data_IF_181133081836
#
_entry.id   IF_181133081836
#
_cell.length_a   1.000
_cell.length_b   1.000
_cell.length_c   1.000
_cell.angle_alpha   90.00
_cell.angle_beta   90.00
_cell.angle_gamma   90.00
#
_symmetry.space_group_name_H-M   'P 1'
#
loop_
_entity.id
_entity.type
_entity.pdbx_description
1 polymer ?
#
# COMPACT_ATOMS: atom_id res chain seq x y z
N UNK A 1 11.80 -15.03 3.02
CA UNK A 1 12.08 -13.48 3.16
C UNK A 1 10.50 -13.13 3.33
N UNK A 2 10.25 -12.57 4.46
CA UNK A 2 9.51 -12.10 4.90
C UNK A 2 8.33 -10.52 4.36
N UNK A 3 7.72 -10.70 3.60
CA UNK A 3 6.46 -9.64 3.12
C UNK A 3 5.71 -9.34 3.59
N UNK A 4 5.46 -7.89 4.33
CA UNK A 4 4.00 -7.04 4.96
C UNK A 4 3.14 -6.09 4.01
N UNK A 5 2.52 -6.19 3.68
CA UNK A 5 1.65 -4.94 2.99
C UNK A 5 0.28 -4.29 4.03
N UNK A 6 -0.04 -3.69 4.46
CA UNK A 6 -0.83 -2.41 5.16
C UNK A 6 -1.66 -1.41 4.41
N UNK A 7 -2.47 -0.81 4.38
CA UNK A 7 -3.10 0.57 3.97
C UNK A 7 -3.08 1.04 5.88
N UNK A 8 -2.11 2.02 5.72
CA UNK A 8 -1.79 2.28 7.51
C UNK A 8 -2.86 3.58 7.47
N UNK A 9 -3.75 3.81 6.84
CA UNK A 9 -5.17 4.59 7.42
C UNK A 9 -4.72 6.13 7.64
N UNK A 10 -3.43 6.54 7.29
CA UNK A 10 -2.63 8.02 7.31
C UNK A 10 -2.16 7.85 9.05
N UNK A 11 -1.93 6.81 9.35
CA UNK A 11 -1.23 6.47 11.36
C UNK A 11 -2.61 6.78 11.93
N UNK A 12 -3.94 6.64 11.48
CA UNK A 12 -5.04 6.84 12.55
C UNK A 12 -4.81 6.32 13.51
N UNK A 13 -4.15 4.87 13.40
CA UNK A 13 -3.64 3.77 14.92
C UNK A 13 -2.06 4.04 15.12
N UNK A 14 -1.59 5.39 15.03
CA UNK A 14 -0.26 5.25 14.82
C UNK A 14 0.38 4.47 16.25
N UNK A 15 -0.29 4.99 17.20
CA UNK A 15 0.19 4.12 18.80
C UNK A 15 0.41 2.36 18.57
N UNK A 16 -0.71 1.78 18.08
CA UNK A 16 -0.88 0.05 17.88
C UNK A 16 -0.02 0.02 16.77
N UNK A 17 0.10 1.03 15.59
CA UNK A 17 1.23 1.07 14.63
C UNK A 17 2.49 0.18 14.89
N UNK A 18 3.13 1.88 15.64
CA UNK A 18 4.44 1.90 15.89
C UNK A 18 4.72 0.64 16.84
N UNK A 19 3.85 0.33 17.97
CA UNK A 19 4.42 -1.44 18.92
C UNK A 19 4.45 -2.49 17.96
N UNK A 20 3.52 -2.29 17.12
CA UNK A 20 3.36 -3.61 16.45
C UNK A 20 4.28 -3.79 15.18
N UNK A 21 4.77 -2.80 14.72
CA UNK A 21 5.71 -2.80 13.09
C UNK A 21 7.20 -3.15 13.38
N UNK A 22 7.57 -2.93 14.80
CA UNK A 22 9.19 -3.59 14.57
C UNK A 22 8.97 -5.06 15.44
N UNK A 23 7.77 -5.38 15.52
CA UNK A 23 7.59 -6.93 15.95
C UNK A 23 7.59 -7.63 15.17
N UNK A 24 7.57 -7.71 13.98
CA UNK A 24 6.85 -8.34 12.88
C UNK A 24 8.07 -9.08 12.01
N UNK A 25 9.57 -8.55 12.31
CA UNK A 25 11.18 -8.66 11.62
C UNK A 25 10.98 -8.89 9.92
N UNK A 26 10.16 -7.73 9.79
CA UNK A 26 9.85 -7.70 8.16
C UNK A 26 11.37 -7.47 7.22
N UNK A 27 11.39 -8.03 6.18
CA UNK A 27 12.47 -7.73 5.34
C UNK A 27 11.87 -6.75 4.36
N UNK A 28 10.27 -6.79 3.79
CA UNK A 28 9.73 -5.61 3.03
C UNK A 28 8.89 -5.47 3.32
N UNK A 29 8.57 -4.25 3.79
CA UNK A 29 7.00 -3.23 4.32
C UNK A 29 6.38 -2.55 2.93
N UNK A 30 5.40 -2.91 2.71
CA UNK A 30 4.79 -2.07 2.05
C UNK A 30 3.28 -1.48 2.43
N UNK A 31 3.28 -0.04 2.80
CA UNK A 31 2.41 0.96 3.05
C UNK A 31 1.37 1.74 2.23
N UNK A 32 0.01 1.26 2.16
CA UNK A 32 -0.68 2.13 1.43
C UNK A 32 -0.86 3.79 2.89
N UNK A 33 -1.75 4.77 2.12
CA UNK A 33 -2.47 5.91 2.88
C UNK A 33 -1.12 6.50 3.82
N UNK A 34 0.01 6.51 3.46
CA UNK A 34 1.17 7.41 3.62
C UNK A 34 1.06 8.60 3.60
N UNK A 35 1.21 9.66 4.40
CA UNK A 35 1.38 11.06 4.85
C UNK A 35 2.80 11.79 5.15
N UNK A 36 2.98 12.60 4.25
CA UNK A 36 4.21 13.97 4.51
C UNK A 36 3.87 15.16 4.68
N UNK A 37 3.97 15.87 5.35
CA UNK A 37 3.74 17.36 5.61
C UNK A 37 5.40 17.76 6.16
N UNK A 38 5.63 18.56 5.22
CA UNK A 38 7.02 19.59 5.09
C UNK A 38 7.21 20.35 6.99
N UNK A 39 7.55 20.15 7.55
CA UNK A 39 7.48 21.16 8.19
C UNK A 39 6.67 21.36 9.35
N UNK A 40 5.54 19.85 9.64
CA UNK A 40 4.79 20.22 10.44
C UNK A 40 4.60 18.68 11.00
N UNK A 41 4.87 18.77 12.40
CA UNK A 41 5.08 17.08 13.20
C UNK A 41 3.49 16.97 13.83
N UNK A 42 3.32 16.22 14.74
CA UNK A 42 2.47 15.48 15.23
C UNK A 42 1.51 14.84 14.82
N UNK A 43 -0.09 15.47 15.36
CA UNK A 43 -0.94 14.94 14.49
C UNK A 43 -1.75 16.20 13.44
N UNK A 44 -2.55 15.83 12.44
CA UNK A 44 -2.98 16.59 11.54
C UNK A 44 -4.27 16.05 11.32
N UNK A 45 -5.20 17.30 10.90
CA UNK A 45 -6.43 16.98 10.92
C UNK A 45 -6.96 16.93 8.98
N UNK A 46 -7.02 15.67 8.78
CA UNK A 46 -8.02 15.21 7.18
C UNK A 46 -9.24 15.86 6.88
N UNK A 47 -9.73 16.43 5.90
CA UNK A 47 -11.22 16.63 5.70
C UNK A 47 -11.61 16.47 4.26
N UNK A 48 -12.33 15.71 3.64
CA UNK A 48 -13.06 15.57 2.57
C UNK A 48 -14.52 15.95 2.69
N UNK A 49 -15.18 15.65 1.58
CA UNK A 49 -16.78 15.57 1.66
C UNK A 49 -17.33 14.64 2.17
N UNK A 50 -16.78 13.51 2.56
CA UNK A 50 -17.47 12.20 3.58
C UNK A 50 -17.10 12.04 4.34
N UNK A 51 -15.47 12.64 4.93
CA UNK A 51 -14.87 12.15 6.55
C UNK A 51 -13.80 12.85 6.84
N UNK A 52 -14.13 13.28 8.25
CA UNK A 52 -12.94 13.66 9.02
C UNK A 52 -12.07 13.12 9.76
N UNK A 53 -10.82 12.54 9.40
CA UNK A 53 -9.86 11.32 10.34
C UNK A 53 -8.34 12.11 11.10
N UNK A 54 -8.68 12.36 11.96
CA UNK A 54 -6.76 11.98 12.37
C UNK A 54 -5.90 11.62 11.32
N UNK A 55 -4.27 12.23 11.26
CA UNK A 55 -3.41 11.72 10.49
C UNK A 55 -1.93 12.14 11.28
N UNK A 56 -1.12 11.05 10.92
CA UNK A 56 0.07 11.78 11.27
C UNK A 56 0.62 13.11 10.12
N UNK A 57 1.40 13.61 10.92
CA UNK A 57 1.85 14.53 10.52
C UNK A 57 2.94 14.42 8.76
N UNK A 58 4.08 13.16 9.57
CA UNK A 58 4.89 12.77 8.49
C UNK A 58 4.61 11.23 8.82
N UNK A 59 3.77 10.38 8.63
CA UNK A 59 3.99 9.21 9.12
C UNK A 59 4.89 8.39 8.57
N UNK A 60 5.46 8.55 7.07
CA UNK A 60 6.30 7.88 6.65
C UNK A 60 7.72 8.13 7.39
N UNK A 61 8.07 9.48 8.11
CA UNK A 61 9.07 9.66 8.96
C UNK A 61 9.13 9.06 10.38
N UNK A 62 7.74 9.00 10.68
CA UNK A 62 7.35 8.05 11.91
C UNK A 62 7.64 6.95 12.09
N UNK A 63 7.21 6.01 10.66
CA UNK A 63 7.76 4.87 11.02
C UNK A 63 9.26 4.57 10.42
N UNK A 64 10.01 5.47 9.37
CA UNK A 64 11.39 4.92 9.21
C UNK A 64 12.08 5.45 10.46
N UNK A 65 11.74 5.99 11.60
CA UNK A 65 12.15 6.28 12.63
C UNK A 65 11.81 4.56 13.54
N UNK A 66 10.85 3.78 13.25
CA UNK A 66 10.87 2.42 13.73
C UNK A 66 11.69 1.60 13.09
N UNK A 67 11.51 1.58 11.61
CA UNK A 67 11.99 0.59 10.81
C UNK A 67 14.03 1.34 10.63
N UNK A 68 14.25 1.65 11.52
CA UNK A 68 16.00 2.03 11.41
C UNK A 68 16.97 1.00 10.41
N UNK A 69 16.51 -0.18 10.36
CA UNK A 69 17.65 -1.01 9.37
C UNK A 69 16.75 -0.85 7.97
N UNK A 70 15.64 0.07 7.69
CA UNK A 70 15.68 -0.17 5.94
C UNK A 70 15.79 0.79 5.32
N UNK A 71 15.60 0.82 3.85
CA UNK A 71 15.89 2.09 3.18
C UNK A 71 14.65 1.87 2.76
N UNK A 72 13.93 3.02 3.39
CA UNK A 72 12.14 3.93 3.12
C UNK A 72 12.16 4.66 1.63
N UNK A 73 11.36 3.91 1.16
CA UNK A 73 11.38 5.32 -0.08
C UNK A 73 9.55 5.39 -0.41
N UNK A 74 9.29 6.91 -0.36
CA UNK A 74 7.73 7.48 -0.01
C UNK A 74 7.45 8.03 -1.31
N UNK A 75 6.27 7.71 -2.10
CA UNK A 75 6.15 8.28 -3.61
C UNK A 75 4.88 9.20 -3.41
N UNK A 76 4.76 10.16 -3.29
CA UNK A 76 3.68 11.11 -3.46
C UNK A 76 2.79 11.07 -4.44
N UNK A 77 1.39 10.42 -4.52
CA UNK A 77 0.38 10.58 -5.53
C UNK A 77 -0.21 11.58 -6.00
N UNK A 78 -0.70 12.45 -5.03
CA UNK A 78 -1.46 14.21 -4.70
C UNK A 78 -1.14 14.31 -3.66
N UNK A 79 -1.39 15.86 -3.71
CA UNK A 79 -0.88 16.68 -2.80
C UNK A 79 -2.56 17.68 -2.30
N UNK A 80 -2.97 17.79 -1.04
CA UNK A 80 -3.75 18.95 -0.43
C UNK A 80 -3.75 19.12 0.83
N UNK A 81 -5.17 19.92 1.16
CA UNK A 81 -4.79 20.66 2.20
C UNK A 81 -5.61 19.88 3.84
N UNK A 82 -4.77 20.12 4.83
CA UNK A 82 -5.45 19.52 6.48
C UNK A 82 -4.72 20.67 6.91
N UNK A 83 -5.63 20.33 8.60
CA UNK A 83 -5.50 21.47 9.38
C UNK A 83 -4.34 21.09 10.40
N UNK A 84 -4.13 21.53 11.40
CA UNK A 84 -3.93 21.11 12.90
C UNK A 84 -4.96 21.22 13.72
N UNK A 85 -4.74 19.91 14.62
CA UNK A 85 -6.41 19.38 15.47
C UNK A 85 -7.14 19.84 15.56
N UNK A 86 -6.80 21.69 15.98
CA UNK A 86 -7.80 22.39 16.94
C UNK A 86 -8.27 23.35 15.35
N UNK A 87 -7.99 22.91 14.12
CA UNK A 87 -8.54 23.67 13.15
C UNK A 87 -8.31 24.69 12.84
N UNK A 88 -7.04 25.53 13.14
CA UNK A 88 -6.24 26.49 12.90
C UNK A 88 -5.09 25.87 11.98
N UNK A 89 -4.89 26.69 11.18
CA UNK A 89 -3.51 26.66 9.92
C UNK A 89 -3.95 25.58 8.58
N UNK A 90 -3.72 25.99 7.60
CA UNK A 90 -4.30 24.88 6.74
C UNK A 90 -2.48 25.24 6.19
N UNK A 91 -2.34 23.58 6.26
CA UNK A 91 -1.04 22.94 5.78
C UNK A 91 -0.78 22.52 4.62
N UNK A 92 0.10 21.93 4.01
CA UNK A 92 -0.14 20.90 2.27
C UNK A 92 0.87 19.49 3.07
N UNK A 93 -0.07 18.78 2.85
CA UNK A 93 0.00 17.14 2.83
C UNK A 93 0.31 16.39 1.37
N UNK A 94 1.36 15.85 1.22
CA UNK A 94 1.71 14.99 0.56
C UNK A 94 1.14 13.49 0.70
N UNK A 95 0.38 12.82 -0.04
CA UNK A 95 0.02 11.74 0.29
C UNK A 95 0.17 10.51 -1.08
N UNK A 96 0.32 9.36 -0.42
CA UNK A 96 0.65 8.27 -1.06
C UNK A 96 1.29 6.64 -0.41
N UNK A 97 2.08 6.08 -0.63
CA UNK A 97 2.77 4.67 -0.81
C UNK A 97 3.84 5.48 0.08
N UNK A 98 4.78 3.84 0.92
CA UNK A 98 5.39 3.79 1.17
C UNK A 98 6.19 2.79 0.94
N UNK A 99 7.31 2.20 1.02
CA UNK A 99 8.01 1.01 0.70
C UNK A 99 9.45 0.78 1.53
N UNK A 100 9.30 -0.11 2.72
CA UNK A 100 10.76 0.07 3.56
C UNK A 100 11.03 -1.47 3.12
N UNK A 101 12.49 -1.17 2.77
CA UNK A 101 13.68 -2.63 2.28
C UNK A 101 14.76 -2.82 3.40
N UNK A 102 14.32 -4.24 4.23
CA UNK A 102 15.28 -4.01 5.08
C UNK A 102 17.13 -4.72 4.31
N UNK A 103 18.32 -3.77 5.35
CA UNK A 103 19.47 -4.27 5.08
C UNK A 103 20.24 -5.50 4.52
N UNK A 104 19.67 -5.96 4.70
CA UNK A 104 19.77 -7.59 4.44
C UNK A 104 19.58 -7.94 2.74
N UNK A 105 18.95 -7.46 2.16
CA UNK A 105 18.30 -7.48 0.70
C UNK A 105 18.66 -6.57 0.02
N UNK A 106 19.91 -6.74 -0.69
CA UNK A 106 20.20 -6.00 -1.48
C UNK A 106 19.13 -5.12 -2.55
N UNK A 107 18.82 -4.33 -2.57
CA UNK A 107 17.68 -3.38 -3.67
C UNK A 107 18.60 -3.19 -4.80
N UNK A 108 18.22 -4.12 -5.89
CA UNK A 108 19.05 -4.30 -7.25
C UNK A 108 18.12 -3.57 -8.56
N UNK A 109 16.83 -2.75 -7.70
CA UNK A 109 16.15 -2.63 -9.21
C UNK A 109 14.73 -1.67 -8.28
N UNK A 110 14.22 -0.25 -9.05
CA UNK A 110 13.34 0.24 -8.17
C UNK A 110 12.71 1.02 -9.70
N UNK A 111 10.78 0.87 -9.49
CA UNK A 111 10.31 1.34 -10.66
C UNK A 111 9.48 2.20 -10.18
N UNK A 112 8.55 2.49 -10.67
CA UNK A 112 7.39 3.67 -10.32
C UNK A 112 6.58 3.99 -11.38
N UNK A 113 5.35 4.04 -11.12
CA UNK A 113 4.28 4.14 -12.25
C UNK A 113 3.19 4.94 -11.56
N UNK A 114 2.45 5.55 -12.23
CA UNK A 114 0.43 6.19 -11.96
C UNK A 114 -0.01 4.95 -13.25
N UNK A 115 -0.56 4.19 -11.91
CA UNK A 115 -1.57 3.46 -12.53
C UNK A 115 -2.98 4.45 -12.89
N UNK A 116 -2.96 5.02 -12.13
CA UNK A 116 -4.24 6.42 -12.89
C UNK A 116 -3.70 7.82 -12.45
N UNK A 117 -4.56 8.27 -13.46
CA UNK A 117 -3.63 9.79 -13.31
C UNK A 117 -2.45 10.27 -13.33
N UNK A 118 -2.36 11.39 -12.88
CA UNK A 118 -0.67 12.16 -12.85
C UNK A 118 -0.56 12.54 -11.48
N UNK A 119 0.53 13.48 -11.03
CA UNK A 119 0.19 14.02 -9.75
C UNK A 119 -0.34 15.16 -9.58
N UNK A 120 -1.71 15.42 -8.70
CA UNK A 120 -2.23 17.16 -8.85
C UNK A 120 -1.98 17.23 -7.06
N UNK A 121 -2.07 18.44 -7.46
CA UNK A 121 -2.00 19.45 -6.18
C UNK A 121 -3.65 20.15 -5.73
N UNK A 122 -4.53 19.61 -4.99
CA UNK A 122 -5.69 19.74 -4.89
C UNK A 122 -5.91 20.86 -4.19
N UNK A 123 -6.79 22.15 -4.51
CA UNK A 123 -7.30 23.45 -3.94
C UNK A 123 -8.10 22.83 -2.36
N UNK A 124 -9.03 21.62 -2.69
CA UNK A 124 -9.82 21.00 -1.67
C UNK A 124 -9.89 19.59 -1.95
N UNK A 125 -10.03 18.40 -1.25
CA UNK A 125 -9.52 17.06 -1.59
C UNK A 125 -10.88 16.87 -2.52
N UNK A 126 -10.61 16.14 -3.63
CA UNK A 126 -12.06 15.18 -4.40
C UNK A 126 -12.20 14.14 -3.45
N UNK A 127 -13.78 13.41 -3.58
CA UNK A 127 -14.27 12.66 -3.27
C UNK A 127 -13.80 11.21 -4.10
N UNK A 128 -13.14 11.61 -5.16
CA UNK A 128 -13.83 10.40 -6.31
C UNK A 128 -11.96 10.61 -6.83
N UNK A 129 -12.02 10.24 -8.01
CA UNK A 129 -10.38 10.22 -9.29
C UNK A 129 -9.80 10.57 -8.38
N UNK A 130 -9.09 10.36 -7.40
CA UNK A 130 -7.32 10.69 -6.46
C UNK A 130 -6.57 10.24 -7.34
N UNK A 131 -5.44 10.35 -8.45
CA UNK A 131 -4.24 9.59 -8.76
C UNK A 131 -3.82 8.76 -7.58
N UNK A 132 -3.12 7.49 -8.37
CA UNK A 132 -2.79 6.61 -7.78
C UNK A 132 -1.24 6.01 -8.41
N UNK A 133 -0.37 6.08 -7.83
CA UNK A 133 0.84 5.50 -7.89
C UNK A 133 1.48 4.19 -7.29
N UNK A 134 2.07 3.21 -7.65
CA UNK A 134 2.35 1.96 -7.87
C UNK A 134 3.84 1.79 -7.96
N UNK A 135 4.33 1.20 -6.77
CA UNK A 135 5.90 0.85 -6.62
C UNK A 135 6.26 -0.59 -7.25
N UNK A 136 7.49 -0.84 -7.60
CA UNK A 136 7.99 -1.56 -7.64
C UNK A 136 9.11 -1.67 -7.23
N UNK A 137 9.94 -2.63 -6.53
CA UNK A 137 11.37 -3.03 -6.20
C UNK A 137 11.40 -4.75 -6.52
N UNK A 138 13.02 -4.32 -6.54
CA UNK A 138 13.87 -5.63 -7.05
C UNK A 138 14.74 -5.75 -6.01
N UNK A 139 14.97 -6.91 -5.44
CA UNK A 139 15.68 -7.49 -4.30
C UNK A 139 16.19 -8.84 -4.58
N UNK A 140 17.13 -8.71 -3.75
CA UNK A 140 18.11 -10.38 -3.71
C UNK A 140 17.83 -11.02 -2.79
N UNK A 141 17.32 -12.27 -2.17
CA UNK A 141 17.21 -13.04 -1.75
C UNK A 141 18.14 -13.99 -1.48
N UNK A 142 19.44 -13.54 -0.55
CA UNK A 142 20.35 -14.59 -0.86
C UNK A 142 19.92 -16.16 -0.26
N UNK A 143 18.78 -15.66 0.86
CA UNK A 143 18.88 -17.12 1.12
C UNK A 143 17.80 -18.21 0.71
N UNK A 144 16.74 -17.60 -0.30
CA UNK A 144 16.08 -18.03 -1.43
C UNK A 144 17.18 -18.23 -2.75
N UNK A 145 18.33 -18.29 -2.72
CA UNK A 145 19.19 -17.90 -3.92
C UNK A 145 18.32 -17.53 -5.34
N UNK A 146 17.78 -16.35 -4.74
CA UNK A 146 16.90 -15.85 -6.06
C UNK A 146 16.69 -13.92 -5.75
N UNK A 147 16.01 -13.68 -7.15
CA UNK A 147 15.78 -11.91 -7.01
C UNK A 147 14.11 -12.58 -6.87
N UNK A 148 13.49 -11.27 -6.00
CA UNK A 148 12.11 -11.17 -5.58
C UNK A 148 11.94 -9.48 -6.09
N UNK A 149 10.80 -9.67 -6.73
CA UNK A 149 10.34 -8.47 -7.22
C UNK A 149 9.04 -8.15 -6.01
N UNK A 150 9.01 -7.27 -5.59
CA UNK A 150 7.84 -7.25 -4.90
C UNK A 150 6.92 -5.50 -5.20
N UNK A 151 5.88 -5.52 -5.63
CA UNK A 151 5.23 -4.48 -6.57
C UNK A 151 3.57 -3.98 -5.60
N UNK A 152 3.76 -2.75 -5.17
CA UNK A 152 2.66 -2.31 -4.19
C UNK A 152 1.44 -1.12 -4.82
N UNK A 153 0.47 -1.38 -4.42
CA UNK A 153 -0.61 0.26 -5.27
C UNK A 153 -1.44 -0.07 -4.32
N UNK A 154 -2.00 1.34 -4.12
CA UNK A 154 -3.24 1.83 -3.49
C UNK A 154 -3.90 1.94 -4.73
N UNK A 155 -5.19 1.40 -4.81
CA UNK A 155 -6.24 1.11 -6.01
C UNK A 155 -7.15 2.51 -6.14
N UNK A 156 -7.95 2.69 -7.17
CA UNK A 156 -8.96 3.79 -7.32
C UNK A 156 -10.01 3.16 -6.85
N UNK A 157 -10.71 4.11 -5.75
CA UNK A 157 -11.53 4.20 -4.98
C UNK A 157 -12.75 4.99 -6.10
N UNK A 158 -13.71 4.51 -6.11
CA UNK A 158 -15.12 4.76 -6.61
C UNK A 158 -15.89 4.88 -5.81
N UNK A 159 -16.37 6.09 -5.25
CA UNK A 159 -18.24 6.51 -4.35
C UNK A 159 -18.92 5.40 -4.77
N UNK A 160 -19.23 4.85 -6.42
CA UNK A 160 -20.57 3.96 -6.32
C UNK A 160 -19.93 2.72 -5.91
N UNK A 161 -18.43 2.00 -5.40
CA UNK A 161 -18.44 1.00 -5.01
C UNK A 161 -17.30 0.46 -5.18
N UNK A 162 -16.69 -0.85 -5.53
CA UNK A 162 -16.00 -1.94 -5.60
C UNK A 162 -16.62 -2.58 -6.87
N UNK A 163 -16.85 -2.26 -7.55
CA UNK A 163 -17.13 -3.19 -9.24
C UNK A 163 -15.70 -2.24 -10.21
N UNK A 164 -16.46 -3.61 -11.23
CA UNK A 164 -15.35 -3.04 -12.36
C UNK A 164 -15.86 -1.35 -13.02
N UNK A 165 -14.47 -0.58 -13.01
CA UNK A 165 -15.20 0.34 -13.96
C UNK A 165 -13.70 0.70 -15.41
N UNK A 166 -14.10 1.08 -16.52
CA UNK A 166 -12.83 1.15 -17.20
C UNK A 166 -11.48 2.00 -16.59
N UNK A 167 -11.42 2.78 -15.57
CA UNK A 167 -10.05 3.22 -14.88
C UNK A 167 -9.56 2.22 -13.98
N UNK A 168 -10.43 1.10 -13.56
CA UNK A 168 -9.66 0.09 -12.79
C UNK A 168 -9.42 -0.86 -13.71
N UNK A 169 -9.96 -1.06 -15.01
CA UNK A 169 -9.37 -2.16 -15.81
C UNK A 169 -7.94 -1.53 -16.58
N UNK A 170 -8.16 0.14 -16.96
CA UNK A 170 -6.66 0.82 -17.12
C UNK A 170 -5.84 0.31 -16.07
N UNK A 171 -6.03 1.12 -14.84
CA UNK A 171 -5.09 0.46 -13.32
C UNK A 171 -4.32 -0.78 -13.59
N UNK A 172 -5.31 -1.96 -14.01
CA UNK A 172 -4.64 -3.02 -13.74
C UNK A 172 -3.61 -3.53 -14.98
N UNK A 173 -3.83 -3.03 -15.95
CA UNK A 173 -3.43 -3.13 -17.27
C UNK A 173 -1.66 -2.55 -17.20
N UNK A 174 -1.80 -1.75 -16.36
CA UNK A 174 -0.68 -0.57 -16.24
C UNK A 174 0.27 -0.92 -14.58
N UNK A 175 -0.72 -1.34 -14.13
CA UNK A 175 0.04 -2.69 -12.94
C UNK A 175 0.95 -3.75 -13.43
N UNK A 176 0.14 -4.56 -14.64
CA UNK A 176 0.96 -5.29 -15.26
C UNK A 176 2.37 -4.92 -15.79
N UNK A 177 2.35 -3.98 -16.58
CA UNK A 177 3.26 -3.26 -17.51
C UNK A 177 4.22 -2.71 -16.44
N UNK A 178 3.91 -2.30 -14.93
CA UNK A 178 4.78 -2.01 -14.35
C UNK A 178 5.69 -3.01 -13.87
N UNK A 179 5.03 -4.59 -14.02
CA UNK A 179 5.38 -5.89 -13.51
C UNK A 179 6.52 -6.56 -14.47
N UNK A 180 6.29 -6.01 -15.34
CA UNK A 180 6.94 -6.44 -16.73
C UNK A 180 8.42 -5.75 -17.11
N UNK A 181 8.00 -4.53 -16.85
CA UNK A 181 9.43 -3.50 -16.74
C UNK A 181 10.52 -4.18 -15.64
N UNK A 182 10.29 -4.17 -14.60
CA UNK A 182 10.45 -4.68 -13.42
C UNK A 182 11.35 -6.00 -13.02
N UNK A 183 10.42 -7.12 -13.99
CA UNK A 183 11.19 -7.89 -13.51
C UNK A 183 11.79 -8.52 -14.64
N UNK A 184 12.70 -9.54 -14.43
CA UNK A 184 13.74 -10.41 -15.00
C UNK A 184 13.35 -12.14 -15.00
N UNK A 185 13.84 -12.78 -16.36
CA UNK A 185 13.22 -14.21 -16.55
C UNK A 185 14.05 -14.55 -14.81
N UNK A 186 13.04 -15.59 -14.41
CA UNK A 186 13.39 -15.83 -13.24
C UNK A 186 13.42 -15.30 -11.85
N UNK A 187 13.02 -14.46 -12.04
CA UNK A 187 12.57 -13.16 -11.08
C UNK A 187 11.09 -14.32 -10.29
N UNK A 188 11.20 -13.98 -9.05
CA UNK A 188 10.19 -14.35 -8.72
C UNK A 188 9.13 -13.49 -8.13
N UNK A 189 7.69 -13.01 -8.53
CA UNK A 189 6.94 -11.67 -8.24
C UNK A 189 5.92 -11.62 -7.59
N UNK A 190 5.88 -10.83 -6.62
CA UNK A 190 4.70 -10.36 -5.39
C UNK A 190 4.06 -9.21 -5.43
N UNK A 191 2.52 -9.45 -5.59
CA UNK A 191 1.87 -7.69 -5.86
C UNK A 191 1.29 -7.78 -5.04
N UNK A 192 1.08 -6.66 -4.45
CA UNK A 192 0.11 -6.18 -2.82
C UNK A 192 -0.16 -4.91 -2.69
N UNK A 193 -1.21 -4.86 -1.82
CA UNK A 193 -1.69 -3.50 -1.55
C UNK A 193 -3.00 -3.78 -1.35
N UNK A 194 -3.87 -2.40 -1.30
CA UNK A 194 -5.27 -2.30 -1.30
C UNK A 194 -5.56 -1.83 -2.39
N UNK A 195 -6.53 -2.96 -3.24
CA UNK A 195 -6.69 -2.24 -4.72
C UNK A 195 -8.30 -1.86 -4.65
N UNK A 196 -8.98 -1.69 -3.96
CA UNK A 196 -9.95 -0.83 -3.73
C UNK A 196 -11.49 -1.82 -4.68
N UNK A 197 -11.05 -3.25 -4.85
CA UNK A 197 -12.28 -4.05 -5.80
C UNK A 197 -12.52 -5.03 -5.10
N UNK A 198 -13.41 -5.64 -5.77
CA UNK A 198 -14.02 -6.84 -5.10
C UNK A 198 -13.27 -8.35 -5.91
N UNK A 199 -13.24 -9.36 -5.02
CA UNK A 199 -12.70 -10.39 -5.50
C UNK A 199 -13.19 -10.91 -7.28
N UNK A 200 -14.39 -10.65 -7.53
CA UNK A 200 -15.05 -11.20 -8.78
C UNK A 200 -14.70 -10.29 -9.85
N UNK A 201 -13.61 -9.10 -9.65
CA UNK A 201 -13.40 -7.79 -10.64
C UNK A 201 -12.45 -8.62 -11.93
N UNK A 202 -12.76 -8.10 -12.85
CA UNK A 202 -12.39 -8.21 -14.04
C UNK A 202 -10.40 -8.11 -13.61
N UNK A 203 -10.38 -6.89 -12.55
CA UNK A 203 -8.81 -6.56 -12.67
C UNK A 203 -7.97 -8.12 -12.10
N UNK A 204 -8.56 -9.20 -11.84
CA UNK A 204 -7.80 -10.52 -11.56
C UNK A 204 -7.84 -11.09 -12.94
N UNK A 205 -8.56 -11.45 -13.71
CA UNK A 205 -8.43 -11.71 -14.80
C UNK A 205 -7.16 -11.17 -15.41
N UNK A 206 -6.87 -10.02 -15.70
CA UNK A 206 -5.45 -9.23 -15.95
C UNK A 206 -4.52 -9.59 -15.68
N UNK A 207 -4.53 -9.47 -14.19
CA UNK A 207 -3.43 -10.27 -13.24
C UNK A 207 -2.88 -11.91 -13.64
N UNK A 208 -4.32 -12.54 -13.63
CA UNK A 208 -3.99 -14.06 -14.10
C UNK A 208 -3.16 -14.48 -15.07
N UNK A 209 -3.81 -13.83 -16.17
CA UNK A 209 -2.82 -13.77 -17.29
C UNK A 209 -2.02 -13.31 -17.03
N UNK A 210 -1.10 -12.29 -16.45
CA UNK A 210 0.39 -12.43 -16.37
C UNK A 210 0.87 -13.42 -15.35
N UNK A 211 0.10 -14.12 -15.50
CA UNK A 211 0.52 -15.50 -14.23
C UNK A 211 1.26 -15.20 -12.91
N UNK A 212 0.01 -14.08 -12.30
CA UNK A 212 0.10 -13.96 -10.47
C UNK A 212 -1.18 -14.50 -10.23
N UNK A 213 -1.03 -15.45 -8.87
CA UNK A 213 -1.66 -16.24 -8.31
C UNK A 213 -2.12 -15.71 -7.29
N UNK A 214 -3.70 -14.97 -6.88
CA UNK A 214 -4.53 -14.44 -5.68
C UNK A 214 -4.45 -15.35 -4.69
N UNK A 215 -3.80 -14.76 -3.34
CA UNK A 215 -3.63 -15.72 -2.20
C UNK A 215 -4.87 -15.43 -1.30
N UNK A 216 -5.19 -13.72 -1.36
CA UNK A 216 -6.39 -13.58 -0.37
C UNK A 216 -7.62 -14.09 -0.71
N UNK A 217 -8.13 -14.75 -1.97
CA UNK A 217 -9.51 -14.81 -2.42
C UNK A 217 -10.68 -14.07 -1.84
N UNK A 218 -11.68 -14.78 -1.35
CA UNK A 218 -12.83 -14.16 -0.28
C UNK A 218 -12.50 -13.64 1.17
N UNK A 219 -11.43 -13.59 1.56
CA UNK A 219 -11.30 -13.06 2.58
C UNK A 219 -11.85 -11.97 3.15
N UNK A 220 -11.68 -11.54 4.66
CA UNK A 220 -12.58 -10.34 5.28
C UNK A 220 -10.54 -9.77 5.34
N UNK A 221 -10.46 -8.71 4.69
CA UNK A 221 -9.67 -8.07 4.77
C UNK A 221 -9.48 -7.03 5.72
N UNK A 222 -10.38 -6.34 6.63
CA UNK A 222 -10.85 -5.42 7.44
C UNK A 222 -10.62 -5.60 8.60
N UNK A 223 -10.50 -4.38 9.47
CA UNK A 223 -10.52 -4.71 11.27
C UNK A 223 -11.80 -4.05 11.58
N UNK A 224 -12.40 -4.39 13.03
CA UNK A 224 -13.43 -4.24 13.59
C UNK A 224 -13.61 -2.11 13.60
N UNK A 225 -12.57 -1.60 13.17
CA UNK A 225 -12.38 0.04 12.77
C UNK A 225 -13.23 0.07 11.44
N UNK A 226 -13.11 -0.95 10.76
CA UNK A 226 -13.86 -0.47 9.69
C UNK A 226 -15.34 -1.06 9.79
N UNK A 227 -16.30 -0.26 9.05
CA UNK A 227 -17.79 -0.32 10.17
C UNK A 227 -18.92 -0.54 8.99
N UNK A 228 -17.98 -0.36 8.07
CA UNK A 228 -19.08 -0.91 6.21
C UNK A 228 -18.71 -2.28 5.88
N UNK A 229 -20.35 -2.37 5.36
CA UNK A 229 -20.27 -3.91 5.12
C UNK A 229 -19.51 -4.83 4.19
N UNK A 230 -18.57 -3.76 3.11
CA UNK A 230 -18.12 -4.32 2.19
C UNK A 230 -16.49 -4.53 2.95
N UNK A 231 -16.32 -5.51 3.29
CA UNK A 231 -15.01 -5.97 4.60
C UNK A 231 -14.03 -6.46 3.73
N UNK A 232 -13.67 -6.20 2.73
CA UNK A 232 -12.75 -6.47 1.60
C UNK A 232 -12.16 -5.56 0.64
N UNK A 233 -10.67 -5.42 0.52
CA UNK A 233 -10.10 -4.74 -0.24
C UNK A 233 -8.66 -5.14 -0.86
N UNK A 234 -8.01 -5.67 0.37
CA UNK A 234 -6.18 -5.58 0.14
C UNK A 234 -6.22 -7.20 -0.57
N UNK A 235 -5.07 -7.14 -1.33
CA UNK A 235 -4.51 -8.42 -2.00
C UNK A 235 -2.63 -8.90 -2.00
N UNK A 236 -2.75 -9.98 -1.85
CA UNK A 236 -1.61 -10.40 -2.37
C UNK A 236 -1.36 -11.62 -3.66
N UNK A 237 -0.97 -11.24 -4.53
CA UNK A 237 -0.74 -11.76 -5.84
C UNK A 237 0.95 -12.60 -5.69
N UNK A 238 1.01 -13.80 -6.33
CA UNK A 238 2.98 -14.07 -6.25
C UNK A 238 2.47 -14.72 -7.93
N UNK A 239 3.89 -14.90 -8.04
CA UNK A 239 3.78 -15.38 -9.69
C UNK A 239 4.09 -17.37 -9.10
N UNK A 240 4.87 -17.51 -8.26
CA UNK A 240 4.77 -18.98 -8.11
C UNK A 240 3.93 -19.44 -6.33
N UNK A 241 3.12 -20.10 -6.55
CA UNK A 241 2.43 -20.72 -5.28
C UNK A 241 3.47 -21.41 -4.95
N UNK A 242 4.10 -22.20 -4.95
CA UNK A 242 5.21 -23.31 -4.72
C UNK A 242 6.46 -22.68 -3.82
N UNK A 243 6.74 -21.39 -3.77
CA UNK A 243 7.70 -20.44 -3.40
C UNK A 243 6.94 -20.15 -2.09
N UNK A 244 5.62 -20.08 -1.66
CA UNK A 244 4.81 -19.65 -0.38
C UNK A 244 5.21 -20.50 0.86
N UNK A 245 5.77 -20.56 1.65
CA UNK A 245 5.96 -21.00 3.13
C UNK A 245 4.54 -20.73 3.99
N UNK A 246 4.32 -19.65 3.95
CA UNK A 246 3.58 -19.20 4.65
C UNK A 246 2.78 -18.21 4.64
N UNK A 247 1.23 -17.45 4.24
CA UNK A 247 0.74 -16.58 4.43
C UNK A 247 -0.67 -16.22 4.95
N UNK A 248 -0.96 -14.95 5.76
CA UNK A 248 -1.57 -14.74 6.97
C UNK A 248 -2.00 -13.40 6.73
N UNK A 249 -3.43 -13.29 7.23
CA UNK A 249 -4.42 -12.00 7.23
C UNK A 249 -4.44 -11.75 8.52
N UNK A 250 -3.60 -10.97 9.44
CA UNK A 250 -3.78 -10.93 10.43
C UNK A 250 -4.90 -9.72 11.08
N UNK A 251 -5.47 -10.76 11.90
CA UNK A 251 -6.98 -9.95 12.55
C UNK A 251 -6.67 -9.41 14.04
N UNK A 252 -5.43 -10.02 14.90
CA UNK A 252 -4.47 -8.83 15.47
C UNK A 252 -3.24 -8.99 15.88
N UNK A 253 -2.40 -7.70 16.52
CA UNK A 253 -3.40 -6.60 17.26
C UNK A 253 -3.74 -5.77 16.08
N UNK A 254 -4.95 -4.95 15.81
CA UNK A 254 -5.80 -4.08 14.83
C UNK A 254 -4.88 -2.79 14.97
N UNK A 255 -4.16 -2.49 13.53
CA UNK A 255 -3.36 -1.14 13.86
C UNK A 255 -3.57 -0.26 12.61
N UNK A 256 -5.05 -0.89 12.03
CA UNK A 256 -5.80 0.05 11.02
C UNK A 256 -6.79 -0.56 10.50
N UNK A 257 -7.68 0.72 10.31
CA UNK A 257 -8.72 -0.28 9.67
C UNK A 257 -8.78 -1.21 8.78
N UNK A 258 -7.82 -1.50 8.13
CA UNK A 258 -7.30 -2.33 7.20
C UNK A 258 -6.38 -3.60 7.98
N UNK A 259 -6.67 -4.97 7.65
CA UNK A 259 -5.87 -5.74 7.99
C UNK A 259 -4.30 -5.98 7.73
N UNK A 260 -3.24 -6.54 7.99
CA UNK A 260 -2.10 -6.90 7.49
C UNK A 260 -2.13 -8.15 6.59
N UNK A 261 -1.47 -7.97 5.66
CA UNK A 261 -1.01 -9.40 4.47
C UNK A 261 0.26 -9.34 4.76
N UNK A 262 0.54 -10.73 5.65
CA UNK A 262 1.95 -11.28 5.68
C UNK A 262 2.27 -12.57 4.83
N UNK A 263 3.75 -12.58 4.16
CA UNK A 263 3.77 -13.31 3.73
C UNK A 263 5.66 -13.80 3.58
N UNK A 264 5.49 -15.23 3.99
CA UNK A 264 6.90 -15.64 4.41
C UNK A 264 7.29 -16.50 2.82
N UNK A 265 8.11 -15.97 2.38
CA UNK A 265 8.69 -16.61 1.28
C UNK A 265 9.89 -17.39 1.75
#
# INVERSE_FOLDING_TARGET
>A
MRIVSLNAWGGAMFDELAAWLPTLDADVVCLQEVTRTPGVEGWTRFVDADRSLPQRADLFGDVAGLLTRHQGAFLACDSGPISDGEGEGRHRQDFGIATFVGEAFPLVGQQTAFVHGTHTDHEDWPNDGRPRIAHAVRVLDRAGDRFVVVVQVHGLRDPAGKGDTPARLVQAEQLVELVRRTAQPGDLVVVCGDFNVLPDSATFEVLSEAGLTDLVGTADTRTAAYSKPVRHADYLLVSDPSAVKAFEILAAPEVSDHRPLVLDL
#
